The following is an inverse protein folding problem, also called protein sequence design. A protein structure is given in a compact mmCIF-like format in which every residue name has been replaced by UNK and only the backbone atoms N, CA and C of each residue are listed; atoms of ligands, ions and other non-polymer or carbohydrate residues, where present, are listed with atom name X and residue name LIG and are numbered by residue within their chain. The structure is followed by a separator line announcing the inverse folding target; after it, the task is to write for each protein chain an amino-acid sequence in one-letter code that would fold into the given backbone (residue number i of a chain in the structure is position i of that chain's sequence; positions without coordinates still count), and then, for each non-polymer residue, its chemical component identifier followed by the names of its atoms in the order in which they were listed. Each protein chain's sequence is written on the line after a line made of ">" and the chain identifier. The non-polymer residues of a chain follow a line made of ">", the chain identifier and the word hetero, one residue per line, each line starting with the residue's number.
data_IF_453289563424
#
_entry.id   IF_453289563424
#
_cell.length_a   1.000
_cell.length_b   1.000
_cell.length_c   1.000
_cell.angle_alpha   90.00
_cell.angle_beta   90.00
_cell.angle_gamma   90.00
#
_symmetry.space_group_name_H-M   'P 1'
#
loop_
_entity.id
_entity.type
_entity.pdbx_description
1 polymer ?
#
# COMPACT_ATOMS: atom_id res chain seq x y z
N UNK A 1 15.90 -11.55 -6.64
CA UNK A 1 15.81 -9.00 -6.52
C UNK A 1 17.40 -9.28 -6.76
N UNK A 2 17.66 -9.11 -8.24
CA UNK A 2 19.48 -8.42 -8.48
C UNK A 2 19.56 -6.97 -7.47
N UNK A 3 20.65 -7.73 -6.75
CA UNK A 3 20.99 -6.04 -6.24
C UNK A 3 21.87 -5.25 -6.70
N UNK A 4 21.26 -4.21 -6.73
CA UNK A 4 22.15 -3.28 -7.49
C UNK A 4 23.29 -3.07 -6.72
N UNK A 5 24.45 -2.83 -7.38
CA UNK A 5 25.62 -2.01 -6.01
C UNK A 5 25.09 -0.73 -5.69
N UNK A 6 25.26 -1.37 -4.14
CA UNK A 6 24.78 0.22 -2.99
C UNK A 6 25.60 1.34 -3.57
N UNK A 7 25.81 2.31 -3.62
CA UNK A 7 26.40 3.44 -3.86
C UNK A 7 26.72 4.21 -2.51
N UNK A 8 26.13 3.89 -1.46
CA UNK A 8 26.41 3.99 0.16
C UNK A 8 26.09 3.14 0.88
N UNK A 9 26.63 3.12 2.26
CA UNK A 9 26.64 1.98 3.44
C UNK A 9 25.08 2.22 3.93
N UNK A 10 23.93 2.16 3.81
CA UNK A 10 22.75 2.41 4.30
C UNK A 10 22.92 3.24 5.65
N UNK A 11 21.95 3.71 6.57
CA UNK A 11 21.78 3.87 7.74
C UNK A 11 20.47 2.71 8.35
N UNK A 12 20.82 3.00 9.37
CA UNK A 12 19.88 2.06 10.76
C UNK A 12 18.61 2.33 9.95
N UNK A 13 17.94 3.57 9.88
CA UNK A 13 16.94 3.77 9.65
C UNK A 13 16.50 3.39 8.38
N UNK A 14 17.34 3.79 7.13
CA UNK A 14 17.66 3.31 5.68
C UNK A 14 16.66 1.39 6.04
N UNK A 15 17.56 1.03 6.35
CA UNK A 15 17.89 -0.71 6.59
C UNK A 15 15.92 -0.47 7.12
N UNK A 16 15.89 0.20 8.34
CA UNK A 16 14.66 0.07 8.80
C UNK A 16 13.22 0.12 7.78
N UNK A 17 13.11 0.86 6.55
CA UNK A 17 11.98 1.55 5.78
C UNK A 17 12.50 0.19 4.95
N UNK A 18 13.53 -0.26 4.49
CA UNK A 18 13.65 -1.48 3.56
C UNK A 18 12.65 -2.61 4.24
N UNK A 19 12.99 -2.74 5.44
CA UNK A 19 12.57 -4.16 5.67
C UNK A 19 11.21 -3.84 5.96
N UNK A 20 10.93 -2.86 6.05
CA UNK A 20 9.29 -2.27 6.33
C UNK A 20 8.56 -2.89 4.59
N UNK A 21 9.18 -2.16 3.54
CA UNK A 21 8.67 -2.33 2.64
C UNK A 21 8.50 -3.99 1.98
N UNK A 22 9.64 -4.40 2.14
CA UNK A 22 9.92 -5.80 1.80
C UNK A 22 8.96 -6.95 3.03
N UNK A 23 8.36 -6.60 4.22
CA UNK A 23 7.56 -7.23 4.69
C UNK A 23 6.28 -7.08 4.13
N UNK A 24 6.34 -5.67 3.63
CA UNK A 24 4.89 -5.08 3.13
C UNK A 24 4.51 -5.56 1.65
N UNK A 25 5.51 -6.46 1.29
CA UNK A 25 5.43 -7.23 -0.04
C UNK A 25 5.23 -5.98 -0.95
N UNK A 26 5.92 -4.96 -0.91
CA UNK A 26 5.88 -3.28 -1.58
C UNK A 26 7.52 -3.80 -2.63
N UNK A 27 7.41 -3.78 -4.12
CA UNK A 27 8.62 -4.04 -4.77
C UNK A 27 9.38 -2.87 -5.23
N UNK A 28 10.71 -2.58 -4.44
CA UNK A 28 11.43 -1.83 -4.57
C UNK A 28 13.08 -1.69 -5.21
N UNK A 29 13.67 -0.69 -5.37
CA UNK A 29 15.08 -0.75 -5.70
C UNK A 29 15.82 0.57 -4.18
N UNK A 30 16.52 -0.05 -4.00
CA UNK A 30 17.16 0.76 -2.81
C UNK A 30 18.76 2.00 -3.96
N UNK A 31 18.66 2.67 -3.52
CA UNK A 31 19.74 4.01 -3.83
C UNK A 31 19.24 4.56 -5.83
N UNK A 32 18.38 4.18 -6.05
CA UNK A 32 18.08 4.54 -7.27
C UNK A 32 18.16 5.77 -8.08
N UNK A 33 19.59 5.74 -8.81
CA UNK A 33 19.56 6.77 -10.00
C UNK A 33 19.15 7.50 -10.61
N UNK A 34 18.81 9.09 -10.35
CA UNK A 34 18.34 10.16 -11.21
C UNK A 34 18.97 10.47 -11.89
N UNK A 35 18.78 10.91 -13.86
CA UNK A 35 19.71 11.97 -14.38
C UNK A 35 18.80 12.70 -14.73
N UNK A 36 19.56 13.65 -15.85
CA UNK A 36 18.98 14.77 -16.00
C UNK A 36 17.81 15.34 -15.58
N UNK A 37 17.56 15.82 -14.64
CA UNK A 37 17.11 16.38 -13.65
C UNK A 37 16.92 17.78 -14.05
N UNK A 38 15.76 19.29 -14.27
CA UNK A 38 15.96 20.02 -14.97
C UNK A 38 16.40 21.05 -13.86
N UNK A 39 16.86 22.26 -13.88
CA UNK A 39 16.54 22.96 -12.49
C UNK A 39 17.80 22.38 -11.45
N UNK A 40 19.07 21.29 -11.53
CA UNK A 40 19.31 20.87 -11.12
C UNK A 40 21.12 20.82 -11.14
N UNK A 41 21.82 21.11 -10.22
CA UNK A 41 23.32 21.48 -10.41
C UNK A 41 23.65 20.19 -10.41
N UNK A 42 23.51 19.44 -10.20
CA UNK A 42 23.90 17.92 -9.97
C UNK A 42 23.71 17.35 -11.21
N UNK A 43 24.49 16.73 -11.90
CA UNK A 43 24.51 15.42 -13.12
C UNK A 43 23.58 14.43 -12.62
N UNK A 44 23.19 14.13 -11.79
CA UNK A 44 22.59 13.34 -11.01
C UNK A 44 21.96 13.14 -9.12
N UNK A 45 20.89 12.68 -9.49
CA UNK A 45 20.51 12.71 -7.71
C UNK A 45 20.05 11.12 -7.54
N UNK A 46 20.37 10.50 -6.20
CA UNK A 46 20.16 9.44 -5.74
C UNK A 46 19.30 9.40 -4.65
N UNK A 47 17.84 8.81 -4.92
CA UNK A 47 16.57 8.53 -4.29
C UNK A 47 16.91 6.83 -3.19
N UNK A 48 16.47 6.80 -1.98
CA UNK A 48 16.65 6.03 -1.00
C UNK A 48 16.06 4.64 -1.71
N UNK A 49 15.28 4.92 -1.93
CA UNK A 49 14.06 4.12 -2.83
C UNK A 49 13.20 4.83 -3.89
N UNK A 50 12.82 3.51 -4.70
CA UNK A 50 12.17 3.50 -6.44
C UNK A 50 11.59 2.77 -6.36
N UNK A 51 9.90 2.68 -5.73
CA UNK A 51 8.89 1.72 -6.27
C UNK A 51 8.32 1.57 -7.22
N UNK A 52 8.42 0.39 -8.00
CA UNK A 52 9.41 -0.03 -9.51
C UNK A 52 7.39 0.09 -9.88
N UNK A 53 6.57 -0.57 -9.03
CA UNK A 53 5.00 -1.28 -9.22
C UNK A 53 4.12 0.11 -9.34
N UNK A 54 4.63 1.33 -8.91
CA UNK A 54 3.82 2.40 -8.23
C UNK A 54 4.55 3.74 -8.99
N UNK A 55 5.92 3.52 -9.62
CA UNK A 55 6.39 4.60 -10.31
C UNK A 55 6.61 5.41 -9.35
N UNK A 56 6.82 5.76 -7.96
CA UNK A 56 6.88 6.62 -6.71
C UNK A 56 8.44 6.47 -6.10
N UNK A 57 9.14 7.14 -6.12
CA UNK A 57 9.89 7.54 -5.40
C UNK A 57 9.66 7.81 -3.72
N UNK A 58 11.09 7.52 -2.81
CA UNK A 58 10.95 7.28 -1.76
C UNK A 58 12.21 7.88 -0.74
N UNK A 59 12.38 9.10 0.13
CA UNK A 59 13.35 9.53 0.22
C UNK A 59 13.28 9.78 2.11
N UNK A 60 14.19 9.22 2.65
CA UNK A 60 14.20 9.40 4.19
C UNK A 60 15.03 10.64 4.55
N UNK A 61 14.48 11.54 5.24
CA UNK A 61 15.01 12.92 6.00
C UNK A 61 15.66 12.52 7.26
N UNK A 62 16.41 12.27 7.85
CA UNK A 62 17.23 11.92 8.74
C UNK A 62 17.83 13.09 9.21
N UNK A 63 18.25 13.79 8.76
CA UNK A 63 19.35 14.95 9.27
C UNK A 63 18.45 15.94 8.77
N UNK A 64 16.91 16.16 8.53
CA UNK A 64 16.11 17.08 8.25
C UNK A 64 16.51 18.61 9.24
N UNK A 65 16.36 17.87 10.46
CA UNK A 65 15.96 18.72 11.75
C UNK A 65 17.43 19.04 11.81
N UNK A 66 18.68 18.69 11.20
CA UNK A 66 20.16 18.74 12.39
C UNK A 66 20.46 19.93 12.13
N UNK A 67 20.84 20.66 10.99
CA UNK A 67 21.41 22.01 11.03
C UNK A 67 20.25 22.70 9.79
N UNK A 68 20.28 24.31 9.88
CA UNK A 68 20.03 25.01 9.14
C UNK A 68 20.08 24.71 7.14
N UNK A 69 21.70 24.49 7.29
CA UNK A 69 21.93 23.97 5.42
C UNK A 69 21.53 22.60 5.27
N UNK A 70 21.37 21.26 6.27
CA UNK A 70 21.20 20.77 6.04
C UNK A 70 19.31 21.22 5.44
N UNK A 71 18.41 21.18 6.23
CA UNK A 71 17.55 22.00 5.31
C UNK A 71 16.84 22.46 4.46
N UNK A 72 18.23 23.48 4.21
CA UNK A 72 18.45 24.10 2.80
C UNK A 72 18.63 23.04 1.69
N UNK A 73 19.48 21.77 1.92
CA UNK A 73 19.74 21.01 1.51
C UNK A 73 18.56 20.28 0.03
N UNK A 74 17.78 19.65 1.27
CA UNK A 74 16.80 19.25 1.31
C UNK A 74 15.79 19.62 0.61
N UNK A 75 15.32 20.76 0.94
CA UNK A 75 14.19 21.87 0.49
C UNK A 75 14.91 22.09 -1.12
N UNK A 76 16.02 22.21 -1.71
CA UNK A 76 16.43 22.04 -2.81
C UNK A 76 16.07 20.93 -3.59
N UNK A 77 16.84 19.95 -2.98
CA UNK A 77 16.21 18.37 -3.40
C UNK A 77 14.61 17.95 -3.73
N UNK A 78 13.85 18.14 -2.82
CA UNK A 78 12.53 18.37 -3.28
C UNK A 78 12.04 19.16 -4.22
N UNK A 79 12.28 20.61 -4.28
CA UNK A 79 11.77 21.42 -5.30
C UNK A 79 12.66 20.67 -6.42
N UNK A 80 13.87 20.56 -6.90
CA UNK A 80 13.74 19.91 -7.83
C UNK A 80 13.12 18.50 -8.46
N UNK A 81 12.77 18.00 -7.82
CA UNK A 81 11.66 16.94 -7.85
C UNK A 81 10.43 16.85 -8.04
N UNK A 82 10.14 17.97 -7.63
CA UNK A 82 8.96 18.49 -7.86
C UNK A 82 8.75 19.66 -9.31
N UNK A 83 9.72 20.25 -9.55
CA UNK A 83 9.96 20.68 -11.18
C UNK A 83 10.01 19.47 -11.67
N UNK A 84 10.52 18.35 -11.95
CA UNK A 84 10.96 17.31 -12.75
C UNK A 84 9.30 16.41 -12.54
N UNK A 85 8.16 16.52 -11.73
CA UNK A 85 7.06 16.25 -11.79
C UNK A 85 7.11 14.68 -11.24
N UNK A 86 8.34 14.63 -10.74
CA UNK A 86 8.64 13.43 -9.96
C UNK A 86 7.76 13.27 -8.32
N UNK A 87 6.77 11.72 -8.82
CA UNK A 87 6.01 11.64 -7.90
C UNK A 87 6.97 11.07 -6.57
N UNK A 88 7.26 11.66 -5.25
CA UNK A 88 7.79 11.83 -4.51
C UNK A 88 6.95 11.28 -3.06
N UNK A 89 7.57 10.35 -2.30
CA UNK A 89 7.10 10.32 -0.87
C UNK A 89 8.15 10.81 0.42
N UNK A 90 8.27 11.65 0.50
CA UNK A 90 9.70 12.27 1.87
C UNK A 90 9.01 11.30 2.80
N UNK A 91 10.00 11.08 3.66
CA UNK A 91 9.13 10.43 5.40
C UNK A 91 10.59 10.61 6.13
N UNK A 92 10.15 11.19 7.62
CA UNK A 92 10.75 11.83 8.20
C UNK A 92 10.83 11.21 9.65
N UNK A 93 11.83 11.38 10.39
CA UNK A 93 12.52 10.50 11.64
C UNK A 93 11.34 10.48 12.35
N UNK A 94 10.41 11.21 12.34
CA UNK A 94 9.05 10.88 14.00
C UNK A 94 8.16 10.18 13.47
N UNK A 95 8.08 9.74 11.69
CA UNK A 95 7.34 9.02 11.39
C UNK A 95 7.45 7.47 11.33
N UNK A 96 9.10 7.23 11.36
CA UNK A 96 9.45 5.86 11.86
C UNK A 96 8.56 5.03 12.88
N UNK A 97 8.14 5.70 13.82
CA UNK A 97 7.30 4.76 14.87
C UNK A 97 5.99 4.32 14.28
N UNK A 98 5.22 5.33 13.35
CA UNK A 98 4.23 4.88 12.73
C UNK A 98 4.38 4.96 11.41
N UNK A 99 5.40 4.17 10.65
CA UNK A 99 5.94 4.47 9.25
C UNK A 99 4.48 3.93 8.43
N UNK A 100 3.85 2.90 8.88
CA UNK A 100 2.90 1.67 8.13
C UNK A 100 1.58 3.32 8.06
N UNK A 101 1.22 3.50 8.74
CA UNK A 101 0.16 4.77 8.40
C UNK A 101 0.73 6.00 7.86
N UNK A 102 1.71 6.78 8.05
CA UNK A 102 2.39 7.88 7.23
C UNK A 102 2.93 7.29 6.01
N UNK A 103 3.30 6.47 5.44
CA UNK A 103 3.40 6.24 4.61
C UNK A 103 2.47 5.96 3.62
N UNK A 104 1.27 5.06 3.94
CA UNK A 104 0.13 5.30 3.03
C UNK A 104 -0.61 6.02 2.60
N UNK A 105 -0.73 7.21 3.75
CA UNK A 105 -1.23 8.23 4.11
C UNK A 105 -0.91 9.44 2.98
N UNK A 106 0.53 9.38 2.65
CA UNK A 106 1.41 9.91 1.74
C UNK A 106 1.11 9.51 0.55
N UNK A 107 1.58 8.39 0.58
CA UNK A 107 0.70 7.72 -1.15
C UNK A 107 -0.58 7.84 -1.89
N UNK A 108 -1.14 7.92 -0.84
CA UNK A 108 -2.95 8.17 -1.16
C UNK A 108 -2.96 9.48 -1.61
N UNK A 109 -2.70 10.54 -0.38
CA UNK A 109 -2.05 12.44 -1.00
C UNK A 109 -1.74 12.58 -2.06
N UNK A 110 -0.73 11.75 -2.65
CA UNK A 110 0.40 11.72 -3.73
C UNK A 110 -0.07 11.95 -5.00
N UNK A 111 -0.97 10.24 -5.08
CA UNK A 111 -1.84 10.24 -6.76
C UNK A 111 -3.41 10.79 -6.22
N UNK A 112 -3.39 11.94 -5.24
CA UNK A 112 -4.84 12.43 -5.40
C UNK A 112 -4.60 13.76 -6.17
N UNK A 113 -3.48 14.23 -6.38
CA UNK A 113 -2.64 15.51 -6.73
C UNK A 113 -3.24 15.68 -8.64
N UNK A 114 -3.63 16.39 -8.74
CA UNK A 114 -4.47 16.51 -10.46
C UNK A 114 -3.28 16.41 -11.29
N UNK A 115 -1.56 16.50 -11.08
CA UNK A 115 -0.41 15.96 -11.89
C UNK A 115 -0.36 14.70 -11.95
N UNK A 116 -0.98 13.79 -11.07
CA UNK A 116 -0.86 12.20 -11.28
C UNK A 116 -1.81 11.45 -11.19
N UNK A 117 -2.80 12.18 -11.33
CA UNK A 117 -4.61 11.46 -12.07
C UNK A 117 -4.72 10.27 -12.70
N UNK A 118 -3.44 9.94 -13.99
CA UNK A 118 -2.95 9.60 -14.77
C UNK A 118 -3.24 7.82 -13.93
N UNK A 119 -2.72 8.03 -12.93
CA UNK A 119 -1.93 6.90 -12.77
C UNK A 119 -2.77 5.83 -11.41
N UNK A 120 -4.22 6.30 -11.36
CA UNK A 120 -5.11 6.30 -10.41
C UNK A 120 -5.28 4.65 -10.59
N UNK A 121 -4.76 3.87 -11.73
CA UNK A 121 -5.21 2.57 -11.56
C UNK A 121 -3.64 1.63 -10.63
N UNK A 122 -2.43 1.98 -10.30
CA UNK A 122 -1.24 2.13 -9.81
C UNK A 122 -1.48 2.02 -8.38
N UNK A 123 -2.75 2.82 -7.87
CA UNK A 123 -3.19 3.17 -6.41
C UNK A 123 -3.93 2.19 -6.12
N UNK A 124 -4.92 2.23 -7.17
CA UNK A 124 -5.69 1.18 -6.94
C UNK A 124 -5.12 -0.30 -6.87
N UNK A 125 -4.35 -0.75 -7.27
CA UNK A 125 -3.43 -2.08 -7.80
C UNK A 125 -2.72 -1.99 -6.23
N UNK A 126 -2.35 -0.85 -5.46
CA UNK A 126 -1.38 -0.87 -4.46
C UNK A 126 -2.61 -0.85 -2.96
N UNK A 127 -3.79 -0.35 -3.39
CA UNK A 127 -5.05 -0.52 -2.13
C UNK A 127 -5.52 -1.65 -2.05
N UNK A 128 -5.24 -2.48 -3.22
CA UNK A 128 -5.94 -4.11 -3.34
C UNK A 128 -5.28 -4.53 -2.41
N UNK A 129 -3.52 -4.64 -3.03
CA UNK A 129 -2.33 -5.57 -2.55
C UNK A 129 -2.54 -5.37 -1.19
N UNK A 130 -2.55 -4.16 -0.48
CA UNK A 130 -2.71 -3.92 0.98
C UNK A 130 -3.57 -4.62 1.29
N UNK A 131 -4.73 -4.38 0.93
CA UNK A 131 -5.78 -5.43 1.48
C UNK A 131 -6.03 -6.72 1.57
N UNK A 132 -5.00 -7.40 0.66
CA UNK A 132 -5.25 -8.79 0.37
C UNK A 132 -4.03 -9.21 1.59
N UNK A 133 -2.82 -8.23 2.31
CA UNK A 133 -2.12 -8.60 2.90
C UNK A 133 -2.19 -7.66 4.37
N UNK A 134 -3.15 -6.70 4.63
CA UNK A 134 -3.54 -6.90 5.78
C UNK A 134 -4.74 -6.79 6.40
N UNK A 135 -6.11 -6.81 5.46
CA UNK A 135 -7.12 -6.55 5.33
C UNK A 135 -7.95 -7.80 5.88
N UNK A 136 -9.26 -8.38 5.80
CA UNK A 136 -9.85 -9.65 6.45
C UNK A 136 -10.77 -10.65 5.14
N UNK A 137 -9.53 -10.60 3.82
CA UNK A 137 -9.83 -11.12 3.12
C UNK A 137 -10.90 -12.16 3.26
N UNK A 138 -10.45 -13.50 3.98
CA UNK A 138 -11.02 -14.83 4.26
C UNK A 138 -12.95 -14.92 4.65
N UNK A 139 -13.29 -13.65 4.47
CA UNK A 139 -14.75 -13.25 4.69
C UNK A 139 -15.15 -13.59 3.47
N UNK A 140 -14.74 -13.26 2.23
CA UNK A 140 -14.75 -13.50 1.03
C UNK A 140 -15.27 -15.04 0.85
N UNK A 141 -13.96 -15.53 1.19
CA UNK A 141 -14.06 -17.19 0.57
C UNK A 141 -15.23 -17.79 1.62
N UNK A 142 -15.54 -17.57 2.73
CA UNK A 142 -16.47 -17.74 4.03
C UNK A 142 -17.92 -17.06 3.43
N UNK A 143 -17.99 -16.77 2.65
CA UNK A 143 -19.22 -15.92 1.71
C UNK A 143 -19.38 -16.76 0.84
N UNK A 144 -18.51 -16.84 -0.16
CA UNK A 144 -18.81 -17.88 -1.47
C UNK A 144 -18.98 -19.07 -0.52
N UNK A 145 -18.49 -19.99 0.08
CA UNK A 145 -18.63 -21.39 1.18
C UNK A 145 -19.79 -21.44 1.07
N UNK A 146 -20.86 -20.42 1.93
CA UNK A 146 -21.85 -20.92 2.13
C UNK A 146 -22.80 -20.10 1.01
N UNK A 147 -22.17 -19.94 -0.26
CA UNK A 147 -23.14 -19.50 -1.30
C UNK A 147 -23.06 -20.94 -2.07
N UNK A 148 -21.67 -21.89 -1.58
CA UNK A 148 -22.34 -22.37 -2.50
C UNK A 148 -23.68 -23.63 -1.44
N UNK A 149 -23.09 -23.73 -0.38
CA UNK A 149 -23.99 -24.76 0.80
C UNK A 149 -24.98 -23.88 0.23
N UNK A 150 -25.43 -22.89 -0.01
CA UNK A 150 -27.33 -22.67 -0.58
C UNK A 150 -27.73 -22.92 -1.79
N UNK A 151 -26.39 -23.26 -2.58
CA UNK A 151 -26.77 -23.73 -4.20
C UNK A 151 -27.36 -25.49 -3.83
N UNK A 152 -26.31 -26.04 -2.96
CA UNK A 152 -26.56 -27.56 -3.15
C UNK A 152 -27.29 -27.85 -1.71
N UNK A 153 -27.92 -27.21 -1.47
CA UNK A 153 -28.86 -27.69 -0.30
C UNK A 153 -30.30 -27.15 -1.32
N UNK A 154 -30.41 -25.79 -1.62
CA UNK A 154 -31.60 -25.22 -2.53
C UNK A 154 -32.02 -25.92 -4.27
N UNK A 155 -31.10 -26.64 -4.12
CA UNK A 155 -31.38 -27.70 -5.52
C UNK A 155 -31.53 -29.07 -5.31
N UNK A 156 -31.64 -29.30 -4.00
CA UNK A 156 -31.72 -31.04 -3.36
C UNK A 156 -30.44 -31.65 -3.98
N UNK A 157 -29.43 -31.13 -4.19
CA UNK A 157 -28.19 -31.78 -4.74
C UNK A 157 -27.98 -33.49 -3.29
N UNK A 158 -28.49 -32.85 -2.24
CA UNK A 158 -28.13 -34.05 -1.39
C UNK A 158 -29.32 -34.58 -1.10
N UNK A 159 -29.78 -35.88 -0.90
CA UNK A 159 -31.16 -36.70 -0.56
C UNK A 159 -31.26 -36.54 1.08
N UNK A 160 -31.62 -35.03 1.52
CA UNK A 160 -31.86 -35.32 2.70
C UNK A 160 -33.76 -34.58 2.70
N UNK A 161 -33.97 -35.01 4.45
CA UNK A 161 -35.23 -34.50 4.42
C UNK A 161 -35.74 -33.44 4.06
N UNK A 162 -36.85 -33.04 3.65
CA UNK A 162 -37.43 -31.88 3.32
C UNK A 162 -37.43 -30.82 4.30
N UNK A 163 -37.47 -30.90 5.66
CA UNK A 163 -37.52 -29.54 7.23
C UNK A 163 -36.36 -29.69 6.98
N UNK A 164 -35.27 -30.34 6.96
CA UNK A 164 -33.75 -30.81 7.26
C UNK A 164 -33.23 -29.81 6.08
N UNK A 165 -33.63 -30.00 5.13
CA UNK A 165 -32.56 -29.18 3.48
C UNK A 165 -33.13 -27.87 4.23
N UNK A 166 -34.41 -27.41 4.06
CA UNK A 166 -35.20 -26.25 4.10
C UNK A 166 -34.28 -25.24 5.13
N UNK A 167 -34.18 -25.92 6.69
CA UNK A 167 -33.01 -25.64 7.69
C UNK A 167 -31.87 -25.13 7.45
N UNK A 168 -31.18 -26.47 6.35
CA UNK A 168 -29.69 -26.00 5.99
C UNK A 168 -29.76 -24.45 4.72
N UNK A 169 -30.77 -24.91 4.01
CA UNK A 169 -31.16 -23.27 3.05
C UNK A 169 -30.93 -22.13 3.92
N UNK A 170 -31.44 -21.87 4.93
CA UNK A 170 -31.93 -20.92 5.86
C UNK A 170 -30.29 -20.37 6.43
N UNK A 171 -29.95 -21.48 6.93
CA UNK A 171 -28.73 -21.22 7.75
C UNK A 171 -27.53 -20.76 6.90
N UNK A 172 -27.44 -21.55 5.88
CA UNK A 172 -26.87 -21.06 4.66
C UNK A 172 -26.70 -19.46 4.06
N UNK A 173 -28.13 -19.41 4.03
CA UNK A 173 -28.22 -17.47 3.59
C UNK A 173 -27.84 -16.58 4.34
N UNK A 174 -28.44 -17.32 5.88
CA UNK A 174 -27.87 -16.02 7.24
C UNK A 174 -27.03 -16.04 7.62
N UNK A 175 -26.07 -17.21 7.24
CA UNK A 175 -24.41 -16.96 7.38
C UNK A 175 -23.98 -16.63 6.18
N UNK A 176 -24.14 -16.49 5.08
CA UNK A 176 -23.88 -15.64 3.51
C UNK A 176 -24.38 -14.61 3.38
N UNK A 177 -25.07 -13.85 4.17
CA UNK A 177 -25.56 -12.62 4.23
C UNK A 177 -24.63 -11.79 5.78
N UNK A 178 -24.12 -12.30 6.67
CA UNK A 178 -23.50 -11.92 7.59
C UNK A 178 -21.95 -11.98 7.50
N UNK A 179 -21.64 -13.17 6.37
CA UNK A 179 -20.04 -12.69 6.28
C UNK A 179 -19.83 -11.93 5.40
N UNK A 180 -21.05 -11.55 4.18
CA UNK A 180 -20.95 -10.70 3.12
C UNK A 180 -21.04 -9.67 3.48
N UNK A 181 -21.76 -8.92 4.70
CA UNK A 181 -22.29 -7.78 5.43
C UNK A 181 -20.41 -7.49 5.81
N UNK A 182 -19.77 -8.40 6.82
CA UNK A 182 -18.62 -8.24 7.12
C UNK A 182 -17.46 -8.13 6.31
N UNK A 183 -17.39 -9.09 5.10
CA UNK A 183 -16.55 -8.84 4.28
C UNK A 183 -16.66 -6.82 3.51
N UNK A 184 -17.73 -6.91 3.26
CA UNK A 184 -18.22 -5.17 2.22
C UNK A 184 -17.79 -4.14 3.72
N UNK A 185 -18.39 -4.73 4.77
CA UNK A 185 -17.76 -3.35 5.78
C UNK A 185 -16.31 -2.95 6.04
N UNK A 186 -15.53 -4.17 5.85
CA UNK A 186 -14.24 -4.19 5.93
C UNK A 186 -13.35 -3.40 4.95
N UNK A 187 -14.06 -4.13 3.99
CA UNK A 187 -13.48 -3.55 2.51
C UNK A 187 -13.53 -1.97 2.37
N UNK A 188 -15.24 -1.72 2.56
CA UNK A 188 -15.39 0.15 2.79
C UNK A 188 -14.98 0.48 3.82
N UNK A 189 -14.43 0.09 5.16
CA UNK A 189 -13.25 0.64 5.97
C UNK A 189 -12.23 0.48 5.34
N UNK A 190 -11.66 -0.46 5.15
CA UNK A 190 -10.42 -0.15 4.15
C UNK A 190 -9.82 0.77 3.48
N UNK A 191 -10.94 1.23 2.42
CA UNK A 191 -10.93 1.50 1.85
C UNK A 191 -10.70 3.32 1.75
N UNK A 192 -11.87 3.83 2.42
CA UNK A 192 -12.50 5.57 3.18
C UNK A 192 -11.40 5.29 4.70
N UNK A 193 -11.78 4.92 5.34
CA UNK A 193 -10.54 5.10 6.44
C UNK A 193 -9.09 4.77 6.27
N UNK A 194 -8.57 5.90 6.24
CA UNK A 194 -7.18 6.42 6.21
C UNK A 194 -6.16 5.51 6.91
N UNK A 195 -5.97 4.15 6.03
CA UNK A 195 -4.81 3.26 6.77
C UNK A 195 -4.85 3.07 8.18
N UNK A 196 -6.30 3.19 9.23
CA UNK A 196 -5.94 2.91 10.65
C UNK A 196 -6.73 0.99 10.41
N UNK A 197 -5.77 0.24 10.67
CA UNK A 197 -6.22 -0.96 11.40
C UNK A 197 -5.21 -1.42 12.29
N UNK A 198 -6.04 -1.11 13.89
CA UNK A 198 -5.31 -1.21 14.69
C UNK A 198 -6.07 -2.77 14.67
#
# INVERSE_FOLDING_TARGET
>A
MKKSAKLYKPTREEDFISYYLSNSNINFIEQFKVENLKADDKKYRVVDFYLNNLDVYVEYYGLYNSTKEKRKEYDKKTNVYFLNNMPTVLIFPHELGFLDYAFHTKIIKLFKLKKFQDRKLKLYRYLFFRYLNKGKWQYFFITIFWAYLFYVFGWELVKLDESLNAIFVLISIILMCYYGIYFLQNLILFIWRKGVLE
#
